data_IF_113985272501
#
_entry.id   IF_113985272501
#
_cell.length_a   1.000
_cell.length_b   1.000
_cell.length_c   1.000
_cell.angle_alpha   90.00
_cell.angle_beta   90.00
_cell.angle_gamma   90.00
#
_symmetry.space_group_name_H-M   'P 1'
#
loop_
_entity.id
_entity.type
_entity.pdbx_description
1 polymer ?
#
# COMPACT_ATOMS: atom_id res chain seq x y z
N UNK A 1 2.97 -20.25 6.61
CA UNK A 1 1.61 -20.30 5.83
C UNK A 1 0.72 -19.71 6.22
N UNK A 2 -0.16 -19.24 5.42
CA UNK A 2 -1.47 -18.34 5.46
C UNK A 2 -2.74 -19.20 5.14
N UNK A 3 -3.62 -19.34 6.14
CA UNK A 3 -4.48 -20.49 6.28
C UNK A 3 -5.47 -19.98 4.60
N UNK A 4 -5.53 -20.87 3.94
CA UNK A 4 -6.81 -20.80 2.68
C UNK A 4 -8.10 -20.40 3.36
N UNK A 5 -8.44 -20.52 4.77
CA UNK A 5 -9.96 -20.33 5.18
C UNK A 5 -9.65 -19.05 6.04
N UNK A 6 -8.14 -17.79 5.95
CA UNK A 6 -8.16 -17.10 6.45
C UNK A 6 -9.38 -15.78 5.85
N UNK A 7 -10.27 -15.23 6.84
CA UNK A 7 -11.21 -14.21 6.35
C UNK A 7 -10.65 -13.52 5.09
N UNK A 8 -11.26 -13.14 4.40
CA UNK A 8 -12.13 -12.35 3.05
C UNK A 8 -11.48 -10.36 4.09
N UNK A 9 -10.70 -9.40 3.80
CA UNK A 9 -10.64 -8.70 4.36
C UNK A 9 -10.67 -7.63 2.71
N UNK A 10 -10.94 -7.99 1.68
CA UNK A 10 -10.99 -6.87 0.58
C UNK A 10 -11.43 -8.27 -0.42
N UNK A 11 -12.63 -7.41 -0.85
CA UNK A 11 -13.50 -8.87 -2.08
C UNK A 11 -14.04 -7.85 -3.20
N UNK A 12 -13.56 -7.63 -4.28
CA UNK A 12 -13.96 -7.04 -5.49
C UNK A 12 -14.31 -7.63 -6.87
N UNK A 13 -15.57 -7.68 -7.04
CA UNK A 13 -16.31 -8.74 -8.04
C UNK A 13 -16.84 -8.08 -9.15
N UNK A 14 -16.16 -8.42 -10.23
CA UNK A 14 -16.55 -7.83 -11.60
C UNK A 14 -16.60 -6.29 -11.82
N UNK A 15 -15.68 -5.94 -11.39
CA UNK A 15 -15.42 -3.87 -10.41
C UNK A 15 -15.28 -3.44 -11.98
N UNK A 16 -15.71 -2.67 -12.29
CA UNK A 16 -15.66 -1.51 -13.58
C UNK A 16 -15.86 -0.23 -12.63
N UNK A 17 -14.94 0.67 -13.29
CA UNK A 17 -15.11 1.94 -13.14
C UNK A 17 -14.88 3.38 -14.32
N UNK A 18 -15.55 3.39 -14.56
CA UNK A 18 -16.27 4.96 -15.47
C UNK A 18 -15.64 6.08 -14.87
N UNK A 19 -15.28 7.29 -15.45
CA UNK A 19 -14.96 8.60 -15.56
C UNK A 19 -14.69 9.28 -17.12
N UNK A 20 -15.63 10.72 -16.74
CA UNK A 20 -15.08 11.43 -17.76
C UNK A 20 -15.85 10.43 -19.60
N UNK A 21 -16.79 9.35 -19.25
CA UNK A 21 -16.63 8.62 -20.47
C UNK A 21 -15.97 7.63 -20.70
N UNK A 22 -14.48 7.33 -20.16
CA UNK A 22 -13.62 6.62 -20.45
C UNK A 22 -13.64 5.38 -19.09
N UNK A 23 -13.52 4.41 -19.80
CA UNK A 23 -13.32 3.50 -19.06
C UNK A 23 -12.04 3.24 -18.02
N UNK A 24 -11.76 3.41 -16.88
CA UNK A 24 -10.11 3.21 -16.08
C UNK A 24 -10.26 1.94 -15.61
N UNK A 25 -11.58 0.97 -15.25
CA UNK A 25 -11.32 -0.44 -14.89
C UNK A 25 -12.44 -0.76 -15.53
N UNK A 26 -12.22 -2.57 -16.06
CA UNK A 26 -13.34 -3.46 -16.56
C UNK A 26 -12.93 -4.79 -15.96
N UNK A 27 -13.92 -5.13 -15.16
CA UNK A 27 -14.04 -6.42 -15.28
C UNK A 27 -12.93 -6.69 -13.64
N UNK A 28 -12.69 -6.25 -12.78
CA UNK A 28 -11.74 -6.49 -11.33
C UNK A 28 -12.29 -7.12 -10.75
N UNK A 29 -11.05 -8.44 -10.22
CA UNK A 29 -11.67 -9.22 -9.57
C UNK A 29 -10.29 -9.68 -8.70
N UNK A 30 -10.85 -9.35 -7.30
CA UNK A 30 -9.73 -9.13 -6.15
C UNK A 30 -10.16 -9.72 -4.99
N UNK A 31 -9.52 -10.97 -4.72
CA UNK A 31 -9.65 -11.70 -3.05
C UNK A 31 -8.52 -11.38 -2.10
N UNK A 32 -8.32 -10.37 -1.57
CA UNK A 32 -7.07 -10.49 -0.44
C UNK A 32 -7.93 -10.89 1.08
N UNK A 33 -7.11 -11.63 1.93
CA UNK A 33 -7.20 -12.27 2.90
C UNK A 33 -6.42 -12.08 4.01
N UNK A 34 -6.75 -11.89 5.46
CA UNK A 34 -6.14 -11.46 6.66
C UNK A 34 -4.72 -12.27 6.51
N UNK A 35 -3.45 -11.33 6.86
CA UNK A 35 -2.36 -11.87 6.71
C UNK A 35 -1.78 -12.05 5.52
N UNK A 36 -2.32 -11.75 4.20
CA UNK A 36 -2.23 -12.09 3.04
C UNK A 36 -1.41 -10.02 2.23
N UNK A 37 0.13 -10.34 1.64
CA UNK A 37 0.80 -9.24 1.30
C UNK A 37 0.68 -8.85 0.23
N UNK A 38 0.23 -8.29 -0.65
CA UNK A 38 -0.38 -7.80 -1.75
C UNK A 38 0.12 -6.83 -2.83
N UNK A 39 0.72 -7.05 -4.09
CA UNK A 39 1.34 -5.50 -4.69
C UNK A 39 0.59 -5.88 -6.00
N UNK A 40 0.30 -4.39 -6.01
CA UNK A 40 -0.39 -4.02 -6.90
C UNK A 40 0.21 -3.42 -8.15
N UNK A 41 0.32 -4.05 -9.29
CA UNK A 41 1.63 -3.85 -10.19
C UNK A 41 0.98 -3.23 -11.56
N UNK A 42 1.89 -2.50 -12.65
CA UNK A 42 1.40 -2.19 -13.84
C UNK A 42 2.08 -0.92 -14.03
N UNK A 43 1.83 -0.07 -15.24
CA UNK A 43 2.55 1.21 -15.69
C UNK A 43 1.44 2.26 -14.99
N UNK A 44 2.10 3.67 -15.39
CA UNK A 44 1.10 4.39 -14.99
C UNK A 44 0.17 4.65 -15.72
N UNK A 45 -1.45 5.02 -15.16
CA UNK A 45 -2.42 4.84 -15.96
C UNK A 45 -3.29 3.91 -16.36
N UNK A 46 -2.59 2.74 -15.68
CA UNK A 46 -3.12 1.17 -15.43
C UNK A 46 -4.38 1.24 -14.80
N UNK A 47 -4.46 1.83 -13.82
CA UNK A 47 -5.88 1.85 -12.82
C UNK A 47 -5.42 1.57 -11.60
N UNK A 48 -4.79 1.40 -10.92
CA UNK A 48 -3.56 0.91 -9.97
C UNK A 48 -4.45 1.82 -8.38
N UNK A 49 -4.36 3.24 -8.80
CA UNK A 49 -4.82 4.29 -7.60
C UNK A 49 -6.47 4.16 -7.56
N UNK A 50 -7.02 3.66 -8.89
CA UNK A 50 -8.56 3.37 -8.93
C UNK A 50 -8.65 2.03 -8.14
N UNK A 51 -8.15 1.38 -8.26
CA UNK A 51 -8.49 -0.09 -7.01
C UNK A 51 -8.02 0.59 -5.71
N UNK A 52 -7.04 1.40 -5.55
CA UNK A 52 -6.51 1.61 -4.17
C UNK A 52 -7.65 2.27 -3.46
N UNK A 53 -8.66 3.20 -4.44
CA UNK A 53 -9.24 3.81 -4.03
C UNK A 53 -10.92 3.22 -3.58
N UNK A 54 -11.00 2.18 -4.12
CA UNK A 54 -11.80 1.08 -3.55
C UNK A 54 -11.22 0.72 -1.87
N UNK A 55 -10.24 -0.26 -2.10
CA UNK A 55 -9.34 -0.96 -1.03
C UNK A 55 -9.53 0.26 0.35
N UNK A 56 -9.47 1.59 -0.06
CA UNK A 56 -9.58 2.71 0.80
C UNK A 56 -10.95 3.35 0.79
N UNK A 57 -12.24 2.77 0.62
CA UNK A 57 -12.99 3.02 0.63
C UNK A 57 -13.30 4.79 0.08
N UNK A 58 -12.30 5.23 -0.78
CA UNK A 58 -12.17 6.67 -0.88
C UNK A 58 -13.66 6.90 -2.30
N UNK A 59 -14.15 5.85 -3.13
CA UNK A 59 -14.51 5.97 -4.62
C UNK A 59 -15.28 4.78 -4.53
N UNK A 60 -15.87 4.68 -5.19
CA UNK A 60 -17.00 3.54 -5.68
C UNK A 60 -17.17 3.03 -6.95
N UNK A 61 -17.54 1.49 -7.35
CA UNK A 61 -17.20 1.41 -8.77
C UNK A 61 -18.55 2.02 -9.12
N UNK A 62 -18.49 1.80 -10.78
CA UNK A 62 -19.24 2.11 -11.79
C UNK A 62 -20.53 1.06 -11.54
N UNK A 63 -20.21 -0.26 -11.76
CA UNK A 63 -20.49 -1.57 -11.28
C UNK A 63 -20.00 -2.64 -11.25
N UNK A 64 -20.20 -3.91 -10.62
CA UNK A 64 -19.69 -4.59 -9.89
C UNK A 64 -19.98 -4.39 -8.36
N UNK A 65 -19.18 -5.18 -7.44
CA UNK A 65 -19.37 -4.73 -5.74
C UNK A 65 -18.15 -5.02 -5.40
N UNK A 66 -17.63 -4.06 -4.49
CA UNK A 66 -16.58 -3.81 -3.47
C UNK A 66 -17.46 -3.93 -2.19
N UNK A 67 -16.58 -5.19 -1.08
CA UNK A 67 -16.75 -5.67 0.15
C UNK A 67 -15.24 -4.87 0.98
N UNK A 68 -15.02 -4.59 1.84
CA UNK A 68 -14.55 -4.04 2.86
C UNK A 68 -14.58 -4.38 4.12
N UNK A 69 -13.36 -5.13 4.76
CA UNK A 69 -14.01 -6.10 6.00
C UNK A 69 -15.05 -6.56 6.28
N UNK A 70 -15.53 -7.21 5.00
CA UNK A 70 -16.84 -7.88 5.46
C UNK A 70 -18.01 -6.82 4.88
N UNK A 71 -17.41 -5.48 4.91
CA UNK A 71 -18.95 -4.54 4.59
C UNK A 71 -18.91 -3.84 3.50
N UNK A 72 -19.79 -4.26 2.63
CA UNK A 72 -20.49 -3.52 1.11
C UNK A 72 -20.13 -2.23 1.36
N UNK A 73 -19.19 -0.96 0.18
CA UNK A 73 -19.35 -0.29 -0.21
C UNK A 73 -20.62 0.18 -0.87
N UNK A 74 -21.33 1.46 -0.25
CA UNK A 74 -22.99 1.66 -0.11
C UNK A 74 -23.92 1.66 0.21
N UNK A 75 -23.09 0.77 1.30
CA UNK A 75 -23.98 0.29 2.67
C UNK A 75 -23.39 0.24 3.87
N UNK A 76 -22.16 0.96 4.10
CA UNK A 76 -21.90 1.06 5.13
C UNK A 76 -21.68 2.40 5.68
N UNK A 77 -21.54 3.02 6.90
CA UNK A 77 -20.90 4.34 7.48
C UNK A 77 -19.22 4.27 6.87
N UNK A 78 -18.86 4.90 5.84
CA UNK A 78 -17.77 5.07 5.68
C UNK A 78 -16.33 5.66 6.91
N UNK A 79 -16.74 6.90 7.00
CA UNK A 79 -15.85 7.09 8.25
C UNK A 79 -15.48 6.04 9.54
N UNK A 80 -16.51 5.40 9.94
CA UNK A 80 -16.17 4.00 10.61
C UNK A 80 -15.52 2.86 10.18
N UNK A 81 -16.01 3.01 8.63
CA UNK A 81 -15.24 1.59 8.40
C UNK A 81 -13.24 2.51 8.06
N UNK A 82 -13.11 3.40 7.78
CA UNK A 82 -12.24 4.34 7.70
C UNK A 82 -11.13 3.74 8.58
N UNK A 83 -11.78 3.95 9.89
CA UNK A 83 -10.75 3.59 11.29
C UNK A 83 -9.65 2.58 10.87
N UNK A 84 -10.85 1.80 10.68
CA UNK A 84 -10.22 -0.35 10.24
C UNK A 84 -8.95 0.04 8.97
N UNK A 85 -9.06 1.27 8.16
CA UNK A 85 -7.76 1.07 7.40
C UNK A 85 -6.82 2.05 7.68
N UNK A 86 -5.34 1.51 8.06
CA UNK A 86 -4.68 2.59 7.35
C UNK A 86 -4.05 2.92 5.91
N UNK A 87 -3.49 4.12 5.81
CA UNK A 87 -3.44 4.49 4.48
C UNK A 87 -1.88 5.20 4.46
N UNK A 88 -1.73 4.72 3.93
CA UNK A 88 0.31 5.86 4.00
C UNK A 88 0.15 6.43 2.49
N UNK A 89 0.61 7.18 1.97
CA UNK A 89 0.54 8.17 1.27
C UNK A 89 1.90 9.41 0.99
N UNK A 90 2.97 8.86 0.55
CA UNK A 90 4.04 10.17 0.48
C UNK A 90 3.76 11.53 0.78
N UNK A 91 2.82 11.57 -0.56
CA UNK A 91 2.15 13.04 -0.89
C UNK A 91 1.16 13.68 0.36
N UNK A 92 1.19 13.10 1.54
CA UNK A 92 0.25 13.27 2.92
C UNK A 92 0.57 14.84 3.50
N UNK A 93 -0.44 15.64 2.93
CA UNK A 93 -0.49 17.07 2.97
C UNK A 93 -0.50 17.21 4.19
N UNK A 94 0.66 17.22 5.12
CA UNK A 94 0.75 17.80 6.52
C UNK A 94 1.34 19.17 6.30
N UNK A 95 0.93 20.19 6.62
CA UNK A 95 1.50 21.41 6.19
C UNK A 95 1.86 22.38 7.80
N UNK A 96 1.16 21.81 9.01
CA UNK A 96 1.64 22.37 10.48
C UNK A 96 2.76 22.16 10.78
N UNK A 97 3.43 22.81 11.25
CA UNK A 97 4.56 22.26 12.37
C UNK A 97 4.27 21.33 13.45
N UNK A 98 3.54 20.53 13.10
CA UNK A 98 3.36 19.55 14.05
C UNK A 98 4.62 18.48 14.37
N UNK A 99 4.83 17.90 15.76
CA UNK A 99 5.95 16.94 15.93
C UNK A 99 5.88 15.54 15.12
N UNK A 100 6.40 15.10 14.68
CA UNK A 100 6.60 13.09 14.60
C UNK A 100 5.31 12.72 15.41
N UNK A 101 4.95 12.73 16.93
CA UNK A 101 4.22 12.24 17.69
C UNK A 101 2.90 12.88 17.24
N UNK A 102 3.23 13.87 17.45
CA UNK A 102 1.35 14.46 17.04
C UNK A 102 1.04 13.65 15.24
N UNK A 103 1.72 13.93 14.35
CA UNK A 103 1.37 13.65 13.43
C UNK A 103 1.12 11.83 12.80
N UNK A 104 1.63 10.90 14.30
CA UNK A 104 1.10 10.06 14.63
C UNK A 104 -0.18 9.72 15.33
N UNK A 105 0.00 10.18 15.73
CA UNK A 105 -1.68 10.55 16.93
C UNK A 105 -2.83 11.07 15.91
N UNK A 106 -2.50 11.72 15.02
CA UNK A 106 -3.31 12.19 13.50
C UNK A 106 -4.20 11.11 13.00
N UNK A 107 -3.57 9.73 13.21
CA UNK A 107 -4.27 8.67 12.91
C UNK A 107 -5.46 8.07 13.86
N UNK A 108 -5.30 8.21 14.49
CA UNK A 108 -6.66 7.95 15.62
C UNK A 108 -8.00 8.57 15.25
N UNK A 109 -7.72 10.09 14.68
CA UNK A 109 -8.74 11.10 14.44
C UNK A 109 -9.13 10.91 13.01
N UNK A 110 -8.37 10.44 11.83
CA UNK A 110 -7.97 10.18 10.69
C UNK A 110 -7.96 11.50 10.08
N UNK A 111 -7.69 12.79 10.45
CA UNK A 111 -7.11 13.94 10.45
C UNK A 111 -6.03 14.45 9.62
N UNK A 112 -5.41 15.06 9.32
CA UNK A 112 -4.75 16.02 8.62
C UNK A 112 -3.70 16.77 9.96
N UNK A 113 -4.78 17.17 10.83
CA UNK A 113 -4.23 18.04 12.26
C UNK A 113 -5.08 17.49 12.91
N UNK A 114 -4.53 17.57 14.47
CA UNK A 114 -5.29 17.41 15.55
C UNK A 114 -7.02 18.01 15.31
N UNK A 115 -8.03 17.49 15.65
CA UNK A 115 -9.34 18.23 16.16
C UNK A 115 -8.98 19.49 16.98
N UNK A 116 -9.91 20.14 16.70
CA UNK A 116 -9.50 21.39 17.89
C UNK A 116 -10.15 21.15 19.37
N UNK A 117 -9.76 21.03 20.45
CA UNK A 117 -9.99 20.95 21.90
C UNK A 117 -10.14 18.74 21.81
N UNK A 118 -9.11 18.28 21.30
CA UNK A 118 -8.64 17.09 21.22
C UNK A 118 -7.53 17.32 22.03
N UNK A 119 -7.32 16.15 22.62
CA UNK A 119 -6.33 16.11 23.65
C UNK A 119 -5.96 14.05 23.16
N UNK A 120 -4.80 13.68 23.49
CA UNK A 120 -4.09 12.10 23.27
C UNK A 120 -4.45 12.12 24.83
N UNK A 121 -4.81 11.06 25.02
CA UNK A 121 -4.59 10.05 26.19
C UNK A 121 -3.00 10.02 26.62
N UNK A 122 -2.49 9.74 27.78
CA UNK A 122 -1.27 8.96 28.19
C UNK A 122 -0.81 7.67 27.46
N UNK A 123 -1.96 6.92 27.39
CA UNK A 123 -2.41 5.31 26.83
C UNK A 123 -1.96 5.59 25.16
N UNK A 124 -2.25 6.80 24.44
CA UNK A 124 -2.85 7.03 23.26
C UNK A 124 -1.00 7.63 22.65
N UNK A 125 -0.40 8.03 23.79
CA UNK A 125 1.02 8.57 23.66
C UNK A 125 2.09 7.82 23.74
N UNK A 126 1.88 7.04 24.91
CA UNK A 126 2.69 5.50 25.05
C UNK A 126 2.50 4.38 23.48
N UNK A 127 1.52 4.89 22.84
CA UNK A 127 1.01 3.35 21.75
C UNK A 127 1.98 4.06 20.51
N UNK A 128 1.94 6.22 20.72
CA UNK A 128 2.35 6.22 19.63
C UNK A 128 4.13 6.01 19.45
N UNK A 129 4.25 6.40 20.72
CA UNK A 129 6.09 6.18 21.27
C UNK A 129 6.26 4.70 20.51
N UNK A 130 5.86 3.62 21.51
CA UNK A 130 5.96 2.10 20.58
C UNK A 130 5.77 2.02 18.86
N UNK A 131 5.46 3.05 18.53
CA UNK A 131 5.18 2.31 16.78
C UNK A 131 6.09 3.16 16.36
N UNK A 132 6.83 4.44 17.19
CA UNK A 132 7.57 5.23 16.33
C UNK A 132 9.21 4.38 16.81
N UNK A 133 8.84 3.84 17.83
CA UNK A 133 10.65 3.04 18.30
C UNK A 133 10.84 1.40 17.40
N UNK A 134 9.41 1.10 16.66
CA UNK A 134 9.48 -0.60 15.84
C UNK A 134 9.45 0.44 14.51
N UNK A 135 9.28 1.80 14.30
CA UNK A 135 9.80 2.02 13.08
C UNK A 135 11.21 3.11 12.97
N UNK A 136 12.15 2.67 13.77
CA UNK A 136 13.49 3.51 14.13
C UNK A 136 13.50 4.95 13.95
N UNK A 137 12.41 5.61 14.62
CA UNK A 137 12.49 7.00 15.14
C UNK A 137 12.21 7.20 16.00
N UNK A 138 12.51 6.33 17.08
CA UNK A 138 12.42 6.77 18.63
C UNK A 138 13.00 8.47 19.20
N UNK A 139 14.70 8.23 18.71
CA UNK A 139 14.71 9.86 19.16
C UNK A 139 14.44 10.77 18.14
N UNK A 140 13.52 10.22 17.18
CA UNK A 140 13.07 11.84 16.01
C UNK A 140 11.93 11.81 16.57
N UNK A 141 10.99 11.94 18.03
CA UNK A 141 9.72 11.78 18.32
C UNK A 141 9.35 13.48 18.42
N UNK A 142 9.74 14.10 18.73
CA UNK A 142 9.64 15.76 19.13
C UNK A 142 10.48 16.70 17.88
N UNK A 143 10.78 16.14 16.84
CA UNK A 143 11.40 16.68 15.82
C UNK A 143 10.14 17.17 15.03
N UNK A 144 10.06 18.64 14.46
CA UNK A 144 9.09 19.05 13.94
C UNK A 144 9.22 18.36 12.40
N UNK A 145 7.91 18.13 11.39
CA UNK A 145 7.69 17.37 9.95
C UNK A 145 8.49 17.78 9.44
N UNK A 146 8.42 18.92 9.43
CA UNK A 146 8.96 19.90 8.12
C UNK A 146 10.65 19.46 8.40
N UNK A 147 11.27 19.37 9.00
CA UNK A 147 12.64 19.21 9.03
C UNK A 147 13.31 17.27 8.56
N UNK A 148 11.95 16.94 8.78
CA UNK A 148 12.26 15.32 8.63
C UNK A 148 13.03 14.94 7.12
N UNK A 149 13.57 14.11 6.87
CA UNK A 149 13.85 13.70 5.53
C UNK A 149 12.75 12.83 4.93
N UNK A 150 12.86 12.56 3.91
CA UNK A 150 12.06 12.20 3.12
C UNK A 150 11.90 10.46 3.62
N UNK A 151 12.39 9.97 3.92
CA UNK A 151 12.40 8.41 4.82
C UNK A 151 12.24 8.40 6.07
N UNK A 152 12.28 9.23 6.82
CA UNK A 152 11.37 9.41 8.15
C UNK A 152 10.25 9.77 7.90
N UNK A 153 9.83 10.63 7.50
CA UNK A 153 8.18 10.75 6.99
C UNK A 153 7.64 10.05 6.27
N UNK A 154 8.36 9.30 5.55
CA UNK A 154 7.53 7.49 4.75
C UNK A 154 7.38 6.57 6.26
N UNK A 155 8.15 6.39 7.11
CA UNK A 155 8.46 5.68 8.51
C UNK A 155 7.53 6.16 9.42
N UNK A 156 7.21 7.71 9.43
CA UNK A 156 6.34 8.11 10.13
C UNK A 156 4.99 8.03 9.90
N UNK A 157 4.91 8.14 8.61
CA UNK A 157 3.48 7.68 7.82
C UNK A 157 2.98 5.89 8.24
N UNK A 158 3.73 5.21 7.93
CA UNK A 158 3.35 3.85 8.59
C UNK A 158 3.29 4.07 10.19
N UNK A 159 4.34 4.73 11.11
CA UNK A 159 3.40 4.54 12.24
C UNK A 159 1.70 5.25 12.52
N UNK A 160 1.55 6.45 12.02
CA UNK A 160 0.77 6.95 11.97
C UNK A 160 -0.65 6.68 11.15
N UNK A 161 -0.56 5.11 10.33
CA UNK A 161 -1.15 4.09 9.71
C UNK A 161 -1.82 3.22 10.30
N UNK A 162 -0.61 2.75 11.32
CA UNK A 162 -1.09 1.81 12.55
C UNK A 162 -1.18 2.24 13.64
N UNK A 163 -1.91 3.37 14.34
CA UNK A 163 -1.81 3.47 15.44
C UNK A 163 -3.27 3.38 15.51
N UNK A 164 -3.86 3.41 14.98
CA UNK A 164 -5.53 2.88 14.90
C UNK A 164 -5.83 0.91 15.03
N UNK A 165 -4.87 0.58 15.15
CA UNK A 165 -4.88 -1.04 14.81
C UNK A 165 -5.86 -1.49 13.64
N UNK A 166 -5.31 -1.38 12.58
CA UNK A 166 -6.32 -1.23 11.00
C UNK A 166 -5.66 -2.34 10.84
N UNK A 167 -6.59 -3.45 9.94
CA UNK A 167 -6.78 -4.97 9.67
C UNK A 167 -6.62 -4.37 8.16
N UNK A 168 -6.59 -3.22 7.33
CA UNK A 168 -5.49 -3.30 6.34
C UNK A 168 -5.18 -2.50 6.06
N UNK A 169 -3.47 -2.52 5.80
CA UNK A 169 -2.75 -1.65 5.28
C UNK A 169 -2.87 -1.01 3.76
N UNK A 170 -2.67 0.38 3.03
CA UNK A 170 -2.55 0.74 2.10
C UNK A 170 -0.97 1.40 2.02
N UNK A 171 -0.75 1.35 1.09
CA UNK A 171 0.50 1.68 0.53
C UNK A 171 0.58 2.42 -0.56
N UNK A 172 0.56 3.63 -1.25
CA UNK A 172 0.53 4.10 -2.39
C UNK A 172 1.72 4.66 -2.79
N UNK A 173 2.81 4.18 -3.14
CA UNK A 173 3.93 4.27 -3.83
C UNK A 173 4.75 5.16 -3.40
N UNK A 174 4.95 4.23 -1.57
CA UNK A 174 5.38 4.72 -0.35
C UNK A 174 7.15 5.07 -0.54
N UNK A 175 7.76 4.47 -1.62
CA UNK A 175 9.25 4.91 -2.09
C UNK A 175 9.43 5.79 -2.46
N UNK A 176 8.47 6.79 -3.03
CA UNK A 176 8.76 7.89 -4.21
C UNK A 176 9.31 8.95 -3.48
N UNK A 177 10.57 8.90 -4.22
CA UNK A 177 11.23 10.07 -3.72
C UNK A 177 12.62 9.83 -2.49
N UNK A 178 12.59 8.75 -2.12
CA UNK A 178 13.68 7.96 -1.96
C UNK A 178 14.78 7.82 -2.25
N UNK A 179 16.22 8.17 -1.94
CA UNK A 179 17.54 7.28 -2.30
C UNK A 179 16.97 6.10 -1.70
N UNK A 180 17.94 5.17 -2.03
CA UNK A 180 18.73 3.59 -1.99
C UNK A 180 18.32 3.42 -0.88
N UNK A 181 19.37 4.18 0.12
CA UNK A 181 19.26 3.85 1.56
C UNK A 181 17.80 4.06 2.62
N UNK A 182 17.27 5.11 2.02
CA UNK A 182 15.87 5.38 2.93
C UNK A 182 14.80 4.23 2.57
N UNK A 183 15.01 3.88 0.99
CA UNK A 183 13.97 2.18 0.74
C UNK A 183 14.07 1.98 0.76
N UNK A 184 15.69 1.42 1.42
CA UNK A 184 15.34 -0.56 1.94
C UNK A 184 15.13 -0.54 3.13
N UNK A 185 15.32 0.71 3.97
CA UNK A 185 14.83 1.07 5.62
C UNK A 185 13.34 0.67 5.45
N UNK A 186 12.85 1.45 4.61
CA UNK A 186 11.67 1.87 4.11
C UNK A 186 10.82 -0.05 4.00
N UNK A 187 11.09 -0.56 3.36
CA UNK A 187 11.05 -1.40 2.93
C UNK A 187 11.30 -3.08 4.22
N UNK A 188 12.24 -3.05 4.71
CA UNK A 188 13.08 -3.26 6.09
C UNK A 188 11.35 -3.46 7.11
N UNK A 189 11.02 -2.10 7.38
CA UNK A 189 9.93 -1.37 8.14
C UNK A 189 8.77 -2.43 7.67
N UNK A 190 8.66 -2.36 6.47
CA UNK A 190 7.21 -2.89 6.00
C UNK A 190 7.24 -4.61 6.57
N UNK A 191 8.34 -5.19 6.02
CA UNK A 191 8.52 -6.51 6.28
C UNK A 191 8.58 -7.24 7.53
N UNK A 192 9.02 -5.94 8.55
CA UNK A 192 8.81 -6.41 9.89
C UNK A 192 7.64 -6.48 10.27
N UNK A 193 6.64 -5.77 9.76
CA UNK A 193 4.90 -5.45 10.06
C UNK A 193 4.64 -7.10 9.93
N UNK A 194 5.15 -8.27 8.92
CA UNK A 194 4.94 -9.55 8.79
C UNK A 194 4.40 -10.10 9.90
N UNK A 195 6.07 -9.54 10.80
CA UNK A 195 6.05 -10.58 11.84
C UNK A 195 5.31 -10.14 13.18
N UNK A 196 5.28 -8.91 13.19
CA UNK A 196 4.48 -8.12 14.49
C UNK A 196 3.35 -7.88 14.70
N UNK A 197 2.41 -8.25 13.40
CA UNK A 197 1.22 -8.33 13.33
C UNK A 197 0.45 -9.13 12.18
N UNK A 198 0.51 -10.61 12.03
CA UNK A 198 0.51 -11.29 11.75
C UNK A 198 -0.82 -11.10 10.63
N UNK A 199 -1.92 -10.69 11.38
CA UNK A 199 -3.17 -10.68 10.85
C UNK A 199 -3.67 -9.51 9.59
N UNK A 200 -2.32 -8.90 9.91
CA UNK A 200 -2.56 -7.36 9.18
C UNK A 200 -2.50 -7.83 7.38
N UNK A 201 -3.72 -7.42 6.75
CA UNK A 201 -3.37 -7.57 5.20
C UNK A 201 -2.47 -6.21 4.72
N UNK A 202 -2.09 -6.15 3.59
CA UNK A 202 -1.42 -4.99 3.30
C UNK A 202 -1.61 -4.97 1.44
N UNK A 203 -1.59 -4.09 0.89
CA UNK A 203 -2.13 -3.66 -0.63
C UNK A 203 -0.93 -2.22 -0.69
N UNK A 204 -0.01 -3.09 -1.20
CA UNK A 204 1.40 -2.64 -1.95
C UNK A 204 0.94 -1.66 -3.46
N UNK A 205 0.63 -0.56 -3.78
CA UNK A 205 0.84 0.17 -5.15
C UNK A 205 2.73 0.15 -5.50
N UNK A 206 2.59 -0.16 -6.62
CA UNK A 206 4.24 0.34 -7.23
C UNK A 206 3.91 0.13 -8.84
N UNK A 207 5.01 0.67 -9.21
CA UNK A 207 5.32 0.19 -10.87
C UNK A 207 6.73 -0.39 -10.72
N UNK A 208 7.45 -0.22 -9.98
CA UNK A 208 9.15 -1.09 -9.92
C UNK A 208 9.15 -2.58 -9.13
N UNK A 209 9.54 -3.26 -9.78
CA UNK A 209 9.81 -4.62 -8.73
C UNK A 209 10.56 -4.51 -7.82
N UNK A 210 11.30 -3.75 -8.04
CA UNK A 210 12.83 -3.33 -6.76
C UNK A 210 12.38 -2.90 -5.86
N UNK A 211 10.68 -2.35 -5.23
CA UNK A 211 10.42 -2.05 -4.26
C UNK A 211 8.85 -2.87 -3.68
N UNK A 212 9.40 -4.06 -4.35
CA UNK A 212 8.69 -5.23 -3.43
C UNK A 212 9.23 -5.87 -1.84
N UNK A 213 8.77 -5.85 -0.53
CA UNK A 213 8.81 -6.37 0.35
C UNK A 213 9.32 -8.04 0.47
N UNK A 214 10.00 -8.03 0.96
CA UNK A 214 10.02 -9.70 0.64
C UNK A 214 9.00 -10.49 1.30
N UNK A 215 8.27 -10.05 2.21
CA UNK A 215 6.82 -11.05 2.85
C UNK A 215 6.26 -10.72 1.55
N UNK A 216 5.80 -9.83 0.71
CA UNK A 216 4.98 -10.20 -0.30
C UNK A 216 4.23 -11.13 -0.49
N UNK A 217 3.38 -11.80 -0.75
CA UNK A 217 2.65 -13.08 -0.83
C UNK A 217 2.41 -13.04 -2.04
N UNK A 218 1.52 -12.15 -2.69
CA UNK A 218 1.02 -12.39 -3.94
C UNK A 218 0.94 -10.79 -4.90
N UNK A 219 0.39 -11.46 -6.39
CA UNK A 219 0.46 -9.96 -6.89
C UNK A 219 -0.66 -9.77 -7.86
N UNK A 220 -1.42 -8.66 -8.16
CA UNK A 220 -2.21 -8.56 -9.00
C UNK A 220 -1.41 -7.41 -10.04
N UNK A 221 -1.07 -7.95 -11.41
CA UNK A 221 -0.50 -6.92 -12.69
C UNK A 221 -1.75 -6.46 -13.67
N UNK A 222 -2.07 -4.98 -13.54
CA UNK A 222 -3.15 -4.55 -14.32
C UNK A 222 -2.21 -3.46 -15.42
N UNK A 223 -2.75 -3.59 -16.47
CA UNK A 223 -2.69 -2.65 -17.52
C UNK A 223 -4.15 -2.37 -18.89
N UNK A 224 -4.07 -1.28 -18.63
CA UNK A 224 -5.72 -0.68 -19.63
C UNK A 224 -6.30 -1.14 -18.78
N UNK A 225 -7.03 -0.91 -17.45
CA UNK A 225 -7.71 -1.35 -16.49
C UNK A 225 -8.07 -2.73 -16.44
N UNK A 226 -7.35 -3.61 -16.65
CA UNK A 226 -7.32 -5.00 -17.46
C UNK A 226 -6.65 -5.77 -16.34
N UNK A 227 -6.75 -7.22 -15.70
CA UNK A 227 -5.95 -7.61 -15.11
C UNK A 227 -5.25 -8.55 -15.84
N UNK A 228 -3.68 -8.32 -15.81
CA UNK A 228 -3.31 -9.14 -17.39
C UNK A 228 -2.95 -10.34 -16.10
N UNK A 229 -1.91 -10.73 -14.78
CA UNK A 229 -2.01 -11.76 -14.08
C UNK A 229 -2.28 -11.52 -12.35
N UNK A 230 -2.79 -12.45 -11.65
CA UNK A 230 -3.31 -12.42 -10.34
C UNK A 230 -2.62 -13.75 -9.95
N UNK A 231 -2.53 -13.74 -8.18
CA UNK A 231 -2.04 -14.65 -7.72
C UNK A 231 -0.85 -15.11 -6.79
N UNK A 232 -0.23 -15.91 -6.02
CA UNK A 232 0.94 -16.08 -6.13
C UNK A 232 1.73 -15.51 -6.48
N UNK A 233 2.82 -14.75 -5.92
CA UNK A 233 4.11 -13.87 -6.13
C UNK A 233 5.05 -13.95 -7.26
N UNK A 234 5.47 -15.58 -6.83
CA UNK A 234 5.98 -16.52 -7.99
C UNK A 234 5.27 -16.63 -9.43
N UNK A 235 3.91 -16.99 -9.40
CA UNK A 235 3.53 -17.24 -10.45
C UNK A 235 3.40 -16.14 -11.47
N UNK A 236 2.70 -14.79 -10.72
CA UNK A 236 1.89 -13.77 -10.90
C UNK A 236 3.20 -12.64 -11.70
N UNK A 237 3.91 -12.88 -10.98
CA UNK A 237 5.67 -12.19 -11.25
C UNK A 237 6.18 -12.79 -12.26
N UNK A 238 6.36 -13.04 -13.13
CA UNK A 238 7.18 -13.27 -14.08
C UNK A 238 7.72 -12.28 -15.58
N UNK A 239 8.36 -12.91 -16.25
CA UNK A 239 9.29 -12.77 -17.44
C UNK A 239 8.04 -12.10 -18.49
N UNK A 240 7.37 -13.29 -18.71
CA UNK A 240 6.05 -13.14 -19.23
C UNK A 240 4.88 -12.15 -19.26
N UNK A 241 4.30 -12.61 -17.71
CA UNK A 241 3.58 -11.67 -17.17
C UNK A 241 4.19 -9.75 -17.18
N UNK A 242 4.96 -9.61 -16.94
CA UNK A 242 5.85 -8.26 -16.61
C UNK A 242 6.02 -7.72 -17.91
N UNK A 243 6.16 -8.45 -19.01
CA UNK A 243 6.70 -7.97 -20.77
C UNK A 243 5.04 -7.59 -21.00
N UNK A 244 4.39 -8.54 -20.64
CA UNK A 244 2.76 -8.45 -21.53
C UNK A 244 1.75 -7.10 -20.56
N UNK A 245 2.28 -6.87 -19.43
CA UNK A 245 1.64 -5.69 -18.47
C UNK A 245 2.30 -4.27 -19.04
N UNK A 246 3.78 -4.34 -19.11
CA UNK A 246 4.22 -3.41 -19.07
C UNK A 246 4.06 -3.15 -20.90
N UNK A 247 3.74 -3.62 -21.78
CA UNK A 247 4.11 -4.01 -23.32
C UNK A 247 5.53 -3.37 -23.58
N UNK A 248 7.08 -3.94 -22.80
CA UNK A 248 7.93 -4.03 -23.09
C UNK A 248 8.57 -5.15 -23.05
N UNK A 249 9.84 -5.66 -23.39
CA UNK A 249 10.53 -6.90 -23.44
C UNK A 249 11.52 -6.45 -22.11
N UNK A 250 11.16 -7.23 -21.25
CA UNK A 250 11.60 -7.01 -19.64
C UNK A 250 12.25 -8.55 -18.94
N UNK A 251 13.25 -8.70 -18.56
CA UNK A 251 13.56 -9.83 -18.04
C UNK A 251 13.33 -9.51 -16.21
N UNK A 252 13.01 -10.39 -15.99
CA UNK A 252 12.60 -10.42 -14.26
C UNK A 252 13.56 -11.61 -13.99
N UNK A 253 14.08 -10.91 -12.23
CA UNK A 253 14.68 -12.30 -12.04
C UNK A 253 14.72 -11.69 -10.41
N UNK A 254 14.78 -13.01 -9.88
CA UNK A 254 14.59 -12.87 -8.27
C UNK A 254 16.04 -13.68 -7.65
N UNK A 255 16.99 -12.80 -7.13
CA UNK A 255 17.86 -12.98 -6.27
C UNK A 255 17.64 -12.65 -4.79
N UNK A 256 17.97 -13.41 -3.95
CA UNK A 256 18.16 -13.25 -2.46
C UNK A 256 16.60 -12.47 -1.93
N UNK A 257 15.65 -13.06 -1.71
CA UNK A 257 14.42 -12.57 -1.74
C UNK A 257 13.94 -11.71 -2.60
N UNK A 258 14.85 -11.00 -3.38
CA UNK A 258 14.44 -9.38 -3.70
C UNK A 258 14.27 -9.63 -5.49
N UNK A 259 12.95 -8.84 -5.84
CA UNK A 259 13.00 -9.21 -7.23
C UNK A 259 13.53 -7.68 -7.89
N UNK A 260 13.79 -8.06 -9.46
CA UNK A 260 14.64 -7.08 -10.25
C UNK A 260 13.91 -7.14 -11.55
N UNK A 261 13.83 -5.88 -12.40
CA UNK A 261 13.66 -5.57 -13.49
C UNK A 261 14.80 -5.28 -14.64
N UNK A 262 15.08 -5.78 -15.85
CA UNK A 262 15.77 -5.44 -16.86
C UNK A 262 15.21 -5.51 -17.70
N UNK A 263 15.08 -4.04 -18.81
CA UNK A 263 14.91 -4.27 -20.18
C UNK A 263 15.80 -5.18 -21.21
N UNK A 264 15.68 -5.93 -21.70
CA UNK A 264 15.81 -7.36 -22.82
C UNK A 264 16.14 -6.23 -24.08
N UNK A 265 17.74 -6.08 -24.39
CA UNK A 265 18.13 -5.70 -25.36
C UNK A 265 18.32 -7.03 -26.34
N UNK A 266 17.64 -6.65 -27.56
CA UNK A 266 18.06 -7.61 -28.84
C UNK A 266 19.83 -7.28 -28.82
N UNK A 267 20.50 -8.28 -28.86
CA UNK A 267 22.13 -8.33 -29.65
C UNK A 267 21.19 -7.47 -31.27
N UNK A 268 21.59 -6.66 -31.73
CA UNK A 268 21.56 -6.26 -33.18
C UNK A 268 23.27 -7.05 -33.87
N UNK A 269 23.00 -8.36 -34.15
CA UNK A 269 23.75 -9.57 -34.94
C UNK A 269 24.15 -8.69 -35.70
N UNK A 270 25.54 -7.67 -35.57
CA UNK A 270 26.91 -7.42 -36.35
C UNK A 270 26.15 -8.49 -37.57
N UNK A 271 25.92 -7.89 -38.67
CA UNK A 271 25.97 -8.56 -39.56
C UNK A 271 27.20 -8.05 -41.18
#
# INVERSE_FOLDING_TARGET
MISPDAPAVLELQEVTFRRDGTHILDGIDLTVRAGEHWALLGPNGAGKSTVLGFCGALTFPTSGTVDVLGRRLGRVELQELRRHIGHVNPRHPVRSPLTVTEVVLTGLTGTLEPPMRWEATAAEIARAHELLHSVGLDSRRDARWPTLSQGERGRTLIARALIADPQLLLLDEPTTGLDVAAREQLLETIDGLAHTAPDLASVLVTHHLEELPETTTHALLISHGRIVATGPIEQAVTTETVTRAFEHAIRVERAEGRWSARAVRERATAG
#
